data_IF_200987119199
#
_entry.id   IF_200987119199
#
_cell.length_a   1.000
_cell.length_b   1.000
_cell.length_c   1.000
_cell.angle_alpha   90.00
_cell.angle_beta   90.00
_cell.angle_gamma   90.00
#
_symmetry.space_group_name_H-M   'P 1'
#
loop_
_entity.id
_entity.type
_entity.pdbx_description
1 polymer ?
#
# COMPACT_ATOMS: atom_id res chain seq x y z
N UNK A 1 -33.47 7.91 3.59
CA UNK A 1 -32.16 7.36 4.23
C UNK A 1 -31.28 7.00 2.96
N UNK A 2 -30.31 8.10 2.48
CA UNK A 2 -29.60 7.79 1.54
C UNK A 2 -28.35 8.06 1.98
N UNK A 3 -27.10 7.01 2.22
CA UNK A 3 -25.97 6.98 3.22
C UNK A 3 -24.90 7.39 1.81
N UNK A 4 -25.29 8.51 1.08
CA UNK A 4 -24.25 9.03 -0.03
C UNK A 4 -22.95 9.27 0.77
N UNK A 5 -21.86 8.06 0.62
CA UNK A 5 -20.89 7.77 0.97
C UNK A 5 -19.61 7.50 -0.21
N UNK A 6 -20.12 8.29 -1.38
CA UNK A 6 -18.95 8.02 -2.72
C UNK A 6 -17.93 8.84 -1.82
N UNK A 7 -17.16 8.13 -0.83
CA UNK A 7 -16.03 8.78 -0.97
C UNK A 7 -15.02 8.06 -2.27
N UNK A 8 -15.22 9.27 -3.40
CA UNK A 8 -14.24 9.37 -4.25
C UNK A 8 -13.13 9.59 -3.61
N UNK A 9 -11.82 9.05 -3.11
CA UNK A 9 -11.11 9.17 -2.04
C UNK A 9 -10.24 9.36 -3.23
N UNK A 10 -9.94 10.23 -3.72
CA UNK A 10 -8.93 10.36 -5.19
C UNK A 10 -7.86 9.99 -3.92
N UNK A 11 -7.08 9.08 -4.24
CA UNK A 11 -5.64 8.74 -3.68
C UNK A 11 -4.49 9.59 -3.70
N UNK A 12 -4.08 10.33 -2.80
CA UNK A 12 -2.81 11.40 -2.83
C UNK A 12 -1.91 11.23 -3.87
N UNK A 13 -1.32 11.87 -3.76
CA UNK A 13 -0.14 11.74 -5.07
C UNK A 13 1.08 11.01 -4.39
N UNK A 14 1.35 10.59 -2.98
CA UNK A 14 2.01 9.55 -2.34
C UNK A 14 1.77 8.54 -2.29
N UNK A 15 0.63 8.30 -2.63
CA UNK A 15 0.15 6.60 -3.16
C UNK A 15 0.14 6.17 -4.41
N UNK A 16 0.41 7.61 -5.46
CA UNK A 16 0.58 6.95 -6.87
C UNK A 16 2.31 6.97 -6.93
N UNK A 17 3.24 7.73 -6.16
CA UNK A 17 4.76 7.85 -6.01
C UNK A 17 5.60 6.22 -6.02
N UNK A 18 4.55 5.53 -4.44
CA UNK A 18 4.76 4.51 -3.88
C UNK A 18 4.15 3.63 -4.64
N UNK A 19 3.22 3.52 -5.46
CA UNK A 19 3.02 2.51 -6.63
C UNK A 19 3.68 2.48 -7.59
N UNK A 20 4.26 3.50 -8.20
CA UNK A 20 5.36 3.27 -8.88
C UNK A 20 6.54 3.07 -8.42
N UNK A 21 7.06 3.18 -7.03
CA UNK A 21 8.27 2.51 -6.67
C UNK A 21 8.60 0.61 -6.40
N UNK A 22 6.83 0.26 -5.72
CA UNK A 22 6.62 -1.09 -5.82
C UNK A 22 6.35 -2.00 -7.38
N UNK A 23 5.92 -0.97 -8.57
CA UNK A 23 5.94 -1.86 -9.67
C UNK A 23 7.30 -1.86 -9.90
N UNK A 24 8.34 -0.73 -9.96
CA UNK A 24 9.67 -0.99 -10.33
C UNK A 24 10.26 -2.22 -9.75
N UNK A 25 10.39 -2.53 -8.04
CA UNK A 25 10.89 -3.53 -7.73
C UNK A 25 10.54 -4.93 -8.02
N UNK A 26 8.89 -4.86 -8.12
CA UNK A 26 8.44 -6.14 -8.68
C UNK A 26 8.43 -5.93 -10.56
N UNK A 27 8.89 -5.10 -10.61
CA UNK A 27 9.10 -5.52 -12.40
C UNK A 27 10.32 -6.70 -12.99
N UNK A 28 11.41 -6.78 -12.02
CA UNK A 28 12.27 -7.82 -12.60
C UNK A 28 11.90 -9.59 -12.10
N UNK A 29 10.79 -9.50 -10.96
CA UNK A 29 9.78 -10.82 -10.56
C UNK A 29 9.09 -10.84 -12.00
N UNK A 30 8.39 -9.83 -12.10
CA UNK A 30 7.27 -9.99 -13.35
C UNK A 30 7.92 -10.55 -14.48
N UNK A 31 9.08 -10.36 -14.76
CA UNK A 31 9.75 -11.04 -16.29
C UNK A 31 10.44 -12.22 -16.07
N UNK A 32 9.70 -12.70 -17.13
CA UNK A 32 9.36 -14.00 -16.85
C UNK A 32 8.53 -15.23 -16.44
N UNK A 33 7.92 -14.57 -15.62
CA UNK A 33 6.57 -15.29 -14.81
C UNK A 33 5.51 -15.09 -15.61
N UNK A 34 5.08 -16.24 -15.96
CA UNK A 34 3.79 -16.14 -16.87
C UNK A 34 2.49 -17.18 -16.14
N UNK A 35 1.09 -17.10 -16.20
CA UNK A 35 0.17 -17.97 -15.98
C UNK A 35 -0.19 -17.60 -14.11
N UNK A 36 -0.65 -18.32 -13.35
CA UNK A 36 -0.47 -18.31 -11.71
C UNK A 36 0.43 -17.41 -10.86
N UNK A 37 1.46 -17.84 -11.25
CA UNK A 37 2.87 -17.13 -11.20
C UNK A 37 2.85 -15.50 -10.87
N UNK A 38 2.22 -15.22 -12.12
CA UNK A 38 2.12 -13.49 -12.70
C UNK A 38 0.53 -13.13 -11.70
N UNK A 39 -0.14 -13.62 -11.92
CA UNK A 39 -1.11 -13.33 -10.89
C UNK A 39 -1.27 -13.23 -9.65
N UNK A 40 -0.02 -14.17 -8.48
CA UNK A 40 0.23 -14.24 -7.51
C UNK A 40 1.55 -12.58 -6.97
N UNK A 41 1.98 -12.51 -7.88
CA UNK A 41 2.82 -11.86 -8.11
C UNK A 41 2.32 -10.36 -7.72
N UNK A 42 1.36 -10.11 -8.90
CA UNK A 42 0.29 -9.08 -9.06
C UNK A 42 -0.75 -8.48 -7.82
N UNK A 43 -0.99 -9.72 -7.23
CA UNK A 43 -1.40 -9.64 -5.60
C UNK A 43 -0.81 -9.28 -4.67
N UNK A 44 0.70 -10.06 -4.55
CA UNK A 44 1.91 -9.33 -3.63
C UNK A 44 1.97 -8.35 -3.63
N UNK A 45 2.04 -7.35 -4.69
CA UNK A 45 2.59 -6.00 -5.29
C UNK A 45 1.14 -5.10 -4.74
N UNK A 46 -0.04 -5.79 -5.18
CA UNK A 46 -1.30 -4.83 -3.97
C UNK A 46 -1.22 -4.45 -2.79
N UNK A 47 -0.50 -6.18 -2.03
CA UNK A 47 -0.31 -5.60 -0.57
C UNK A 47 0.55 -5.14 -0.17
N UNK A 48 1.86 -4.97 -0.64
CA UNK A 48 3.22 -4.28 -0.47
C UNK A 48 2.80 -3.11 -0.68
N UNK A 49 1.89 -2.86 -1.55
CA UNK A 49 1.93 -1.24 -1.69
C UNK A 49 0.79 -0.91 -0.70
N UNK A 50 -0.23 -1.33 -0.15
CA UNK A 50 -1.11 -1.43 0.72
C UNK A 50 -0.70 -1.43 2.26
N UNK A 51 0.29 -1.72 2.73
CA UNK A 51 1.29 -2.12 3.75
C UNK A 51 1.88 -0.68 4.12
N UNK A 52 2.74 -0.69 3.14
CA UNK A 52 3.93 0.74 2.98
C UNK A 52 3.12 2.15 2.89
N UNK A 53 1.74 2.30 2.51
CA UNK A 53 0.91 3.27 2.23
C UNK A 53 0.47 3.48 3.95
N UNK A 54 0.05 2.45 4.66
CA UNK A 54 -0.76 2.15 5.69
C UNK A 54 0.67 2.35 7.00
N UNK A 55 1.93 2.34 6.46
CA UNK A 55 3.21 2.50 7.48
C UNK A 55 3.00 4.07 7.23
N UNK A 56 3.02 4.85 6.06
CA UNK A 56 2.87 6.02 5.97
C UNK A 56 2.28 6.91 6.58
N UNK A 57 0.99 6.33 6.38
CA UNK A 57 -0.23 6.92 7.45
C UNK A 57 -0.26 7.08 8.43
N UNK A 58 0.18 5.79 9.20
CA UNK A 58 0.42 5.40 10.81
C UNK A 58 1.67 5.27 11.17
N UNK A 59 2.73 6.52 10.99
CA UNK A 59 4.24 6.36 10.91
C UNK A 59 4.47 7.40 12.11
N UNK A 60 3.59 8.39 12.38
CA UNK A 60 2.93 9.52 13.28
C UNK A 60 2.50 8.49 14.84
N UNK A 61 2.31 7.58 14.39
CA UNK A 61 1.54 6.93 15.48
C UNK A 61 2.58 5.81 16.70
N UNK A 62 3.91 5.04 15.76
CA UNK A 62 4.59 4.67 16.33
C UNK A 62 5.57 5.39 17.12
N UNK A 63 5.01 6.93 17.32
CA UNK A 63 6.14 7.91 18.15
C UNK A 63 5.51 8.46 19.46
N UNK A 64 4.33 7.69 19.59
CA UNK A 64 3.34 8.16 21.20
C UNK A 64 3.69 6.80 21.69
N UNK A 65 4.95 6.37 22.33
CA UNK A 65 4.49 5.07 23.50
C UNK A 65 3.85 6.45 24.71
N UNK A 66 3.17 6.18 25.12
CA UNK A 66 2.42 6.43 26.22
C UNK A 66 3.76 6.05 27.50
N UNK A 67 4.95 6.04 27.48
CA UNK A 67 5.27 5.91 29.07
C UNK A 67 4.16 6.17 30.33
N UNK A 68 3.76 5.28 30.42
CA UNK A 68 3.34 5.21 31.83
C UNK A 68 4.28 4.61 32.72
N UNK A 69 5.59 5.48 33.03
CA UNK A 69 6.10 4.92 34.35
C UNK A 69 4.81 5.38 35.73
N UNK A 70 4.74 4.20 36.36
CA UNK A 70 4.06 4.11 37.38
C UNK A 70 4.96 2.87 38.01
#
# INVERSE_FOLDING_TARGET
MTTGLIFSSKRPIVYWNLRRQVIAEFREELRGTAGWKREWIRWKRGMALEIRYNELLFAEKKGRVPTHSH
#
